data_IF_314715059984
#
_entry.id   IF_314715059984
#
_cell.length_a   1.000
_cell.length_b   1.000
_cell.length_c   1.000
_cell.angle_alpha   90.00
_cell.angle_beta   90.00
_cell.angle_gamma   90.00
#
_symmetry.space_group_name_H-M   'P 1'
#
loop_
_entity.id
_entity.type
_entity.pdbx_description
1 polymer ?
#
# COMPACT_ATOMS: atom_id res chain seq x y z
N UNK A 1 1.54 -22.63 7.62
CA UNK A 1 0.92 -21.79 6.59
C UNK A 1 1.71 -21.84 4.64
N UNK A 2 0.70 -21.59 4.41
CA UNK A 2 1.55 -21.65 2.74
C UNK A 2 1.79 -20.39 2.10
N UNK A 3 3.16 -20.45 1.72
CA UNK A 3 3.55 -19.14 1.01
C UNK A 3 3.52 -19.06 -0.47
N UNK A 4 2.58 -18.09 -0.95
CA UNK A 4 2.26 -17.92 -2.10
C UNK A 4 3.85 -17.64 -2.98
N UNK A 5 3.64 -17.91 -4.32
CA UNK A 5 4.49 -17.59 -5.28
C UNK A 5 4.23 -16.20 -5.59
N UNK A 6 5.00 -15.13 -5.77
CA UNK A 6 5.18 -13.77 -6.77
C UNK A 6 6.27 -13.44 -7.34
N UNK A 7 6.12 -13.15 -8.56
CA UNK A 7 7.23 -12.37 -9.32
C UNK A 7 7.92 -11.19 -8.86
N UNK A 8 9.04 -11.26 -8.58
CA UNK A 8 10.08 -10.00 -8.14
C UNK A 8 11.02 -10.15 -8.76
N UNK A 9 11.83 -8.92 -9.65
CA UNK A 9 13.06 -8.69 -10.43
C UNK A 9 13.41 -9.87 -11.22
N UNK A 10 11.94 -9.98 -12.32
CA UNK A 10 11.81 -10.83 -13.20
C UNK A 10 12.11 -12.46 -12.77
N UNK A 11 11.95 -13.05 -11.39
CA UNK A 11 11.34 -14.05 -10.97
C UNK A 11 10.72 -14.38 -9.91
N UNK A 12 10.36 -15.93 -10.10
CA UNK A 12 9.79 -16.04 -8.95
C UNK A 12 10.22 -16.61 -7.97
N UNK A 13 9.64 -16.14 -6.70
CA UNK A 13 9.94 -16.33 -5.54
C UNK A 13 9.02 -16.80 -4.67
N UNK A 14 9.43 -17.36 -3.11
CA UNK A 14 7.97 -17.48 -1.92
C UNK A 14 8.11 -16.21 -1.26
N UNK A 15 6.40 -15.77 -0.73
CA UNK A 15 6.27 -14.35 -0.12
C UNK A 15 7.67 -14.71 1.33
N UNK A 16 8.35 -13.29 1.39
CA UNK A 16 9.56 -13.01 2.76
C UNK A 16 8.76 -12.77 3.07
N UNK A 17 9.06 -12.43 4.53
CA UNK A 17 8.73 -11.93 6.21
C UNK A 17 7.48 -12.06 6.65
N UNK A 18 7.04 -10.61 6.99
CA UNK A 18 5.71 -10.27 7.38
C UNK A 18 4.76 -10.76 8.48
N UNK A 19 5.87 -11.74 9.06
CA UNK A 19 5.15 -12.46 10.18
C UNK A 19 3.77 -12.06 11.00
N UNK A 20 4.19 -10.70 11.81
CA UNK A 20 2.75 -9.80 12.48
C UNK A 20 1.86 -9.87 11.25
N UNK A 21 2.05 -9.16 9.96
CA UNK A 21 0.76 -8.88 9.23
C UNK A 21 -0.07 -10.34 8.68
N UNK A 22 0.83 -11.58 8.46
CA UNK A 22 0.12 -12.82 8.25
C UNK A 22 -0.49 -13.00 9.77
N UNK A 23 -0.27 -13.02 10.98
CA UNK A 23 -1.10 -13.60 12.02
C UNK A 23 -1.95 -12.71 12.26
N UNK A 24 -2.27 -11.12 11.59
CA UNK A 24 -3.25 -10.29 11.92
C UNK A 24 -4.38 -10.42 10.84
N UNK A 25 -3.43 -10.64 9.62
CA UNK A 25 -4.67 -11.35 8.60
C UNK A 25 -5.03 -12.99 9.08
N UNK A 26 -4.89 -13.70 9.61
CA UNK A 26 -4.91 -15.11 10.72
C UNK A 26 -6.66 -14.39 11.48
N UNK A 27 -5.93 -13.72 12.55
CA UNK A 27 -6.67 -12.94 13.26
C UNK A 27 -8.40 -12.57 13.00
N UNK A 28 -8.52 -11.70 11.94
CA UNK A 28 -9.64 -11.50 10.98
C UNK A 28 -10.07 -12.50 10.62
N UNK A 29 -9.43 -13.62 10.17
CA UNK A 29 -10.22 -14.42 9.54
C UNK A 29 -11.36 -15.67 10.18
N UNK A 30 -10.25 -15.31 11.62
CA UNK A 30 -10.72 -16.36 12.79
C UNK A 30 -12.14 -15.27 13.48
N UNK A 31 -12.03 -14.25 13.25
CA UNK A 31 -13.35 -13.44 13.94
C UNK A 31 -14.16 -12.71 12.78
N UNK A 32 -13.43 -12.13 11.76
CA UNK A 32 -14.46 -11.70 10.59
C UNK A 32 -13.74 -9.98 11.07
N UNK A 33 -14.34 -9.47 10.18
CA UNK A 33 -14.23 -7.50 10.18
C UNK A 33 -15.75 -7.33 10.10
N UNK A 34 -15.69 -5.76 11.25
CA UNK A 34 -16.63 -5.33 11.49
C UNK A 34 -16.69 -4.23 11.01
N UNK A 35 -15.73 -3.65 10.09
CA UNK A 35 -15.67 -2.35 9.28
C UNK A 35 -14.59 -2.71 8.32
N UNK A 36 -14.49 -1.87 7.30
CA UNK A 36 -13.63 -1.84 6.30
C UNK A 36 -11.67 -1.80 6.70
N UNK A 37 -10.57 -2.71 6.68
CA UNK A 37 -9.61 -2.79 6.96
C UNK A 37 -9.04 -1.49 5.95
N UNK A 38 -8.36 -0.47 5.62
CA UNK A 38 -7.71 -0.03 5.00
C UNK A 38 -5.99 -0.16 5.33
N UNK A 39 -5.28 -1.23 4.57
CA UNK A 39 -4.04 -1.28 4.53
C UNK A 39 -3.59 -0.30 3.88
N UNK A 40 -2.72 0.78 4.71
CA UNK A 40 -1.69 2.02 3.67
C UNK A 40 -0.42 2.29 3.94
N UNK A 41 0.10 2.35 3.24
CA UNK A 41 1.62 2.73 3.36
C UNK A 41 2.20 3.04 2.42
N UNK A 42 3.78 3.11 2.25
CA UNK A 42 4.53 3.47 1.76
C UNK A 42 4.23 3.11 -0.08
N UNK A 43 4.54 3.53 -0.85
CA UNK A 43 4.60 2.99 -2.80
C UNK A 43 5.55 2.11 -2.54
N UNK A 44 5.61 0.96 -3.04
CA UNK A 44 6.49 -0.29 -3.42
C UNK A 44 6.35 -0.73 -1.64
N UNK A 45 6.55 -0.53 -1.00
CA UNK A 45 6.22 -1.72 0.43
C UNK A 45 5.81 -3.05 0.31
N UNK A 46 5.19 -3.48 -0.82
CA UNK A 46 4.71 -4.70 -0.77
C UNK A 46 3.20 -4.38 -0.78
N UNK A 47 2.31 -4.19 -0.54
CA UNK A 47 0.89 -4.55 -0.32
C UNK A 47 0.15 -5.37 -0.97
N UNK A 48 -0.01 -5.53 -2.24
CA UNK A 48 -0.03 -6.44 -3.28
C UNK A 48 0.52 -7.65 -2.88
N UNK A 49 1.92 -8.11 -2.74
CA UNK A 49 2.20 -8.90 -2.23
C UNK A 49 1.54 -9.82 -1.08
N UNK A 50 1.00 -8.72 -0.03
CA UNK A 50 1.04 -9.18 1.32
C UNK A 50 -1.14 -9.91 0.71
N UNK A 51 -1.37 -8.81 -0.24
CA UNK A 51 -3.03 -9.53 -0.93
C UNK A 51 -3.23 -10.73 -1.38
N UNK A 52 -2.03 -10.53 -1.93
CA UNK A 52 -1.82 -12.32 -2.66
C UNK A 52 -1.55 -12.82 -1.55
N UNK A 53 -0.88 -12.84 -0.98
CA UNK A 53 -0.78 -13.86 0.41
C UNK A 53 -1.98 -14.35 1.33
N UNK A 54 -2.99 -13.05 1.30
CA UNK A 54 -3.69 -12.73 2.60
C UNK A 54 -4.81 -13.73 1.56
N UNK A 55 -5.32 -13.38 -0.01
CA UNK A 55 -6.28 -14.32 -0.64
C UNK A 55 -5.65 -16.13 0.03
N UNK A 56 -4.81 -16.82 0.08
CA UNK A 56 -3.91 -17.83 -0.33
C UNK A 56 -4.36 -18.20 1.55
N UNK A 57 -4.03 -17.60 2.48
CA UNK A 57 -4.48 -17.72 4.03
C UNK A 57 -6.27 -17.72 4.31
N UNK A 58 -6.59 -16.86 3.53
CA UNK A 58 -8.03 -17.25 3.44
C UNK A 58 -8.88 -17.99 2.73
N UNK A 59 -8.38 -18.61 1.52
CA UNK A 59 -9.00 -19.72 0.58
C UNK A 59 -8.42 -20.83 1.35
N UNK A 60 -7.32 -21.19 1.36
CA UNK A 60 -6.89 -22.81 1.76
C UNK A 60 -6.65 -22.93 3.33
N UNK A 61 -6.55 -22.07 4.47
CA UNK A 61 -6.16 -21.89 5.41
C UNK A 61 -7.83 -21.62 6.03
N UNK A 62 -8.30 -21.15 5.58
CA UNK A 62 -9.85 -20.83 6.63
C UNK A 62 -11.08 -21.09 5.66
N UNK A 63 -11.12 -21.27 4.59
CA UNK A 63 -12.26 -21.61 3.26
C UNK A 63 -12.85 -20.78 2.98
N UNK A 64 -12.35 -19.84 2.74
CA UNK A 64 -13.14 -18.17 1.82
C UNK A 64 -13.31 -18.36 1.12
N UNK A 65 -14.53 -17.74 0.61
CA UNK A 65 -14.60 -17.68 -0.73
C UNK A 65 -13.51 -16.07 -1.18
N UNK A 66 -12.91 -16.06 -1.54
CA UNK A 66 -11.90 -14.64 -2.00
C UNK A 66 -12.76 -14.40 -3.16
N UNK A 67 -12.77 -12.84 -3.30
CA UNK A 67 -12.63 -11.87 -4.50
C UNK A 67 -11.68 -10.93 -4.01
N UNK A 68 -10.59 -10.99 -5.07
CA UNK A 68 -9.74 -10.36 -5.11
C UNK A 68 -9.95 -9.30 -6.52
N UNK A 69 -9.61 -8.11 -6.30
CA UNK A 69 -9.50 -6.84 -7.16
C UNK A 69 -8.43 -6.13 -7.12
N UNK A 70 -7.05 -6.01 -8.54
CA UNK A 70 -6.73 -5.04 -8.67
C UNK A 70 -6.52 -4.38 -9.79
N UNK A 71 -7.80 -2.97 -9.95
CA UNK A 71 -7.75 -2.47 -11.18
C UNK A 71 -6.76 -1.97 -12.27
N UNK A 72 -5.08 -2.09 -11.33
CA UNK A 72 -3.51 -1.60 -11.61
C UNK A 72 -3.03 -2.55 -12.02
N UNK A 73 -3.46 -3.83 -12.36
CA UNK A 73 -2.60 -4.58 -12.47
C UNK A 73 -2.38 -4.64 -13.86
N UNK A 74 -0.88 -5.39 -14.16
CA UNK A 74 -0.28 -5.39 -15.63
C UNK A 74 -0.92 -6.69 -16.40
N UNK A 75 -0.90 -7.93 -15.45
CA UNK A 75 -1.67 -8.89 -16.44
C UNK A 75 -3.80 -8.85 -16.29
N UNK A 76 -4.11 -8.82 -17.09
CA UNK A 76 -5.49 -8.51 -17.22
C UNK A 76 -6.25 -9.99 -16.01
N UNK A 77 -5.18 -11.02 -15.89
CA UNK A 77 -5.57 -12.72 -14.94
C UNK A 77 -5.80 -11.93 -13.44
N UNK A 78 -4.56 -10.53 -13.03
CA UNK A 78 -4.62 -10.35 -12.39
C UNK A 78 -5.74 -9.01 -11.48
N UNK A 79 -6.04 -8.46 -12.52
CA UNK A 79 -7.33 -7.61 -12.75
C UNK A 79 -8.53 -8.26 -11.57
N UNK A 80 -8.95 -9.42 -11.39
CA UNK A 80 -10.08 -9.69 -10.68
C UNK A 80 -9.96 -11.29 -10.88
N UNK A 81 -9.36 -11.81 -9.21
CA UNK A 81 -9.23 -13.30 -8.89
C UNK A 81 -10.20 -13.56 -8.34
N UNK A 82 -10.43 -14.91 -8.01
CA UNK A 82 -11.26 -15.43 -6.99
C UNK A 82 -11.36 -17.07 -7.11
N UNK A 83 -12.06 -17.73 -5.90
CA UNK A 83 -12.06 -18.70 -5.70
C UNK A 83 -12.83 -20.06 -6.25
N UNK A 84 -12.22 -21.25 -6.85
CA UNK A 84 -12.96 -21.89 -8.17
C UNK A 84 -14.33 -21.98 -7.75
N UNK A 85 -14.72 -22.04 -6.17
CA UNK A 85 -16.01 -22.71 -5.68
C UNK A 85 -17.49 -20.99 -5.95
N UNK A 86 -16.90 -20.04 -6.74
CA UNK A 86 -17.88 -19.08 -6.98
C UNK A 86 -17.71 -18.73 -8.36
N UNK A 87 -16.77 -19.62 -9.21
CA UNK A 87 -16.73 -19.17 -10.29
C UNK A 87 -17.93 -19.25 -11.49
N UNK A 88 -18.73 -20.21 -11.30
CA UNK A 88 -19.88 -20.01 -12.21
C UNK A 88 -20.78 -18.39 -11.95
N UNK A 89 -20.74 -18.04 -10.35
CA UNK A 89 -21.42 -17.06 -9.78
C UNK A 89 -20.52 -15.84 -10.26
N UNK A 90 -19.31 -15.70 -10.54
CA UNK A 90 -18.52 -14.82 -11.20
C UNK A 90 -18.88 -14.44 -12.84
N UNK A 91 -18.70 -15.40 -13.40
CA UNK A 91 -18.67 -15.82 -14.72
C UNK A 91 -20.49 -15.31 -15.37
N UNK A 92 -21.27 -15.51 -14.78
CA UNK A 92 -22.93 -15.03 -14.67
C UNK A 92 -23.00 -13.29 -14.45
N UNK A 93 -21.81 -13.05 -13.92
CA UNK A 93 -22.06 -11.50 -13.13
C UNK A 93 -21.28 -11.09 -14.65
N UNK A 94 -19.90 -11.45 -14.77
CA UNK A 94 -19.19 -10.94 -15.76
C UNK A 94 -19.90 -10.54 -17.45
N UNK A 95 -20.48 -11.88 -17.83
CA UNK A 95 -21.51 -11.72 -19.32
C UNK A 95 -22.40 -10.72 -18.84
N UNK A 96 -23.05 -9.99 -17.45
CA UNK A 96 -23.81 -9.32 -17.65
C UNK A 96 -23.31 -7.83 -18.26
N UNK A 97 -22.08 -7.68 -18.00
CA UNK A 97 -21.27 -6.40 -18.75
C UNK A 97 -20.67 -6.73 -19.72
N UNK A 98 -20.98 -5.84 -20.66
CA UNK A 98 -20.58 -5.80 -22.16
C UNK A 98 -18.70 -5.13 -22.10
N UNK A 99 -18.48 -4.54 -20.94
CA UNK A 99 -17.36 -3.87 -20.77
C UNK A 99 -16.86 -3.85 -19.44
N UNK A 100 -16.23 -4.92 -18.66
CA UNK A 100 -16.09 -5.27 -17.17
C UNK A 100 -15.40 -4.59 -16.87
N UNK A 101 -14.24 -3.99 -17.85
CA UNK A 101 -13.02 -3.62 -16.86
C UNK A 101 -13.01 -1.97 -16.42
N UNK A 102 -13.85 -1.39 -17.02
CA UNK A 102 -14.31 0.04 -16.36
C UNK A 102 -14.76 0.13 -15.23
N UNK A 103 -15.69 -1.25 -15.18
CA UNK A 103 -16.23 -1.50 -13.91
C UNK A 103 -16.51 -2.65 -12.85
N UNK A 104 -14.74 -2.85 -12.69
CA UNK A 104 -14.32 -3.62 -12.20
C UNK A 104 -14.75 -3.94 -10.95
N UNK A 105 -14.40 -3.15 -10.25
CA UNK A 105 -15.00 -2.67 -8.60
C UNK A 105 -16.63 -3.05 -8.52
N UNK A 106 -17.03 -2.77 -9.20
CA UNK A 106 -18.82 -2.57 -9.50
C UNK A 106 -19.57 -4.27 -9.38
N UNK A 107 -18.50 -4.90 -10.73
CA UNK A 107 -18.29 -6.39 -10.42
C UNK A 107 -18.47 -7.32 -9.28
N UNK A 108 -16.95 -7.13 -9.00
CA UNK A 108 -16.51 -7.57 -7.94
C UNK A 108 -17.57 -7.81 -6.64
N UNK A 109 -17.90 -6.43 -6.24
CA UNK A 109 -19.06 -6.30 -4.81
C UNK A 109 -20.64 -6.93 -5.45
N UNK A 110 -20.62 -6.83 -7.07
CA UNK A 110 -21.81 -7.94 -6.89
C UNK A 110 -21.65 -9.37 -7.34
N UNK A 111 -20.80 -9.63 -7.43
CA UNK A 111 -20.18 -11.57 -7.40
C UNK A 111 -20.35 -11.84 -5.70
N UNK A 112 -19.91 -10.92 -4.87
CA UNK A 112 -20.18 -11.39 -3.42
C UNK A 112 -21.37 -11.27 -3.12
N UNK A 113 -22.14 -10.05 -3.77
CA UNK A 113 -23.79 -9.72 -3.04
C UNK A 113 -24.05 -11.27 -3.54
N UNK A 114 -24.23 -11.83 -4.85
CA UNK A 114 -24.75 -13.11 -5.24
C UNK A 114 -24.04 -14.40 -4.88
N UNK A 115 -22.76 -14.19 -4.16
CA UNK A 115 -22.61 -15.41 -3.24
C UNK A 115 -22.96 -15.32 -2.26
N UNK A 116 -23.45 -14.49 -1.72
CA UNK A 116 -24.32 -14.28 -0.23
C UNK A 116 -25.85 -14.99 -0.11
N UNK A 117 -26.38 -14.23 -1.53
CA UNK A 117 -27.59 -14.87 -1.64
C UNK A 117 -27.34 -16.33 -2.47
N UNK A 118 -26.54 -16.94 -3.18
CA UNK A 118 -27.00 -18.29 -3.74
C UNK A 118 -26.50 -19.37 -2.38
N UNK A 119 -25.18 -19.15 -1.74
CA UNK A 119 -24.92 -19.74 -0.72
C UNK A 119 -25.01 -19.42 0.72
N UNK A 120 -25.18 -20.78 1.63
CA UNK A 120 -25.46 -20.71 2.39
C UNK A 120 -24.55 -20.79 3.78
N UNK A 121 -24.48 -19.63 4.15
CA UNK A 121 -23.85 -19.13 5.14
C UNK A 121 -22.45 -18.83 4.86
N UNK A 122 -22.05 -18.42 3.69
CA UNK A 122 -20.81 -18.49 3.24
C UNK A 122 -19.74 -17.51 3.99
N UNK A 123 -18.68 -18.12 3.94
CA UNK A 123 -17.09 -17.17 4.15
C UNK A 123 -16.61 -16.49 3.09
N UNK A 124 -17.09 -15.08 3.61
CA UNK A 124 -16.64 -14.15 2.19
C UNK A 124 -15.58 -13.34 2.76
N UNK A 125 -14.31 -13.75 1.55
CA UNK A 125 -13.08 -12.19 1.54
C UNK A 125 -13.56 -11.35 0.57
N UNK A 126 -13.49 -10.29 0.99
CA UNK A 126 -13.06 -9.15 -0.19
C UNK A 126 -12.09 -8.31 0.14
N UNK A 127 -11.39 -8.71 -1.16
CA UNK A 127 -9.70 -8.20 -1.32
C UNK A 127 -9.59 -6.98 -2.08
N UNK A 128 -9.77 -5.68 -2.02
CA UNK A 128 -9.36 -4.62 -2.67
C UNK A 128 -8.48 -3.68 -2.80
N UNK A 129 -7.55 -4.23 -4.03
CA UNK A 129 -6.04 -3.64 -4.29
C UNK A 129 -5.85 -2.28 -4.96
N UNK A 130 -5.52 -1.25 -4.33
CA UNK A 130 -5.50 0.05 -5.06
C UNK A 130 -6.33 0.77 -5.65
N UNK A 131 -7.84 0.47 -5.33
CA UNK A 131 -8.91 0.60 -5.92
C UNK A 131 -8.56 2.17 -6.20
N UNK A 132 -8.46 2.78 -5.06
CA UNK A 132 -9.37 4.44 -4.99
C UNK A 132 -8.35 5.16 -6.36
N UNK A 133 -7.29 4.63 -6.86
CA UNK A 133 -6.33 5.37 -7.87
C UNK A 133 -7.04 5.31 -8.78
N UNK A 134 -7.48 3.77 -9.16
CA UNK A 134 -8.29 3.41 -10.31
C UNK A 134 -9.49 4.18 -10.36
N UNK A 135 -10.40 4.33 -9.42
CA UNK A 135 -11.88 4.92 -9.38
C UNK A 135 -12.06 6.20 -9.36
N UNK A 136 -10.84 7.25 -8.87
CA UNK A 136 -10.91 8.33 -8.59
C UNK A 136 -10.93 8.56 -7.20
N UNK A 137 -10.09 9.07 -6.34
CA UNK A 137 -9.92 9.37 -4.72
C UNK A 137 -11.63 10.35 -4.48
N UNK A 138 -11.77 10.96 -5.31
CA UNK A 138 -13.18 11.80 -4.94
C UNK A 138 -13.83 10.38 -4.62
N UNK A 139 -14.02 9.26 -5.23
CA UNK A 139 -14.91 8.00 -4.94
C UNK A 139 -14.88 7.14 -3.52
N UNK A 140 -13.58 7.68 -2.98
CA UNK A 140 -13.13 6.68 -2.25
C UNK A 140 -14.18 6.28 -0.58
N UNK A 141 -14.64 7.53 -0.22
CA UNK A 141 -15.70 7.89 0.87
C UNK A 141 -16.53 6.81 -0.02
N UNK A 142 -17.55 6.90 -0.91
CA UNK A 142 -18.51 6.04 -1.44
C UNK A 142 -18.11 4.50 -1.59
N UNK A 143 -16.83 3.90 -1.85
CA UNK A 143 -16.88 2.54 -2.22
C UNK A 143 -16.41 2.48 -0.52
N UNK A 144 -15.84 2.95 -0.12
CA UNK A 144 -15.88 2.50 1.53
C UNK A 144 -16.97 2.61 1.92
N UNK A 145 -18.01 2.94 1.72
CA UNK A 145 -19.44 2.88 2.14
C UNK A 145 -19.62 2.31 1.59
N UNK A 146 -19.94 1.77 0.81
CA UNK A 146 -20.57 0.36 0.02
C UNK A 146 -20.31 -1.01 0.45
N UNK A 147 -18.53 -0.99 0.97
CA UNK A 147 -18.17 -2.04 1.64
C UNK A 147 -18.60 -2.26 2.82
N UNK A 148 -18.52 -0.81 3.88
CA UNK A 148 -19.13 -1.38 4.90
C UNK A 148 -20.73 -2.16 4.55
N UNK A 149 -21.48 -1.17 3.71
CA UNK A 149 -22.74 -1.82 3.82
C UNK A 149 -22.84 -3.33 3.95
N UNK A 150 -21.77 -4.22 2.90
CA UNK A 150 -21.91 -5.49 2.94
C UNK A 150 -21.39 -6.03 3.76
N UNK A 151 -21.01 -5.30 4.92
CA UNK A 151 -21.08 -6.18 6.40
C UNK A 151 -22.18 -5.63 7.16
N UNK A 152 -22.78 -4.43 7.15
CA UNK A 152 -23.66 -4.01 8.27
C UNK A 152 -24.96 -4.36 7.65
N UNK A 153 -25.69 -4.08 6.66
CA UNK A 153 -26.55 -4.58 5.81
C UNK A 153 -26.63 -5.59 4.79
N UNK A 154 -25.71 -6.73 4.90
CA UNK A 154 -25.55 -7.83 3.74
C UNK A 154 -27.11 -8.02 2.96
N UNK A 155 -27.01 -8.27 1.49
CA UNK A 155 -27.58 -8.64 1.01
C UNK A 155 -28.49 -10.14 1.04
N UNK A 156 -27.36 -10.76 1.62
CA UNK A 156 -27.89 -12.51 2.02
C UNK A 156 -27.12 -13.26 2.94
N UNK A 157 -27.44 -13.91 3.80
CA UNK A 157 -26.61 -14.10 4.71
C UNK A 157 -25.38 -14.46 4.38
N UNK A 158 -24.35 -14.65 5.58
CA UNK A 158 -22.76 -14.77 5.69
C UNK A 158 -22.42 -15.58 6.97
N UNK A 159 -21.50 -16.57 7.45
CA UNK A 159 -21.20 -17.10 8.12
C UNK A 159 -20.34 -15.42 9.18
N UNK A 160 -19.20 -15.62 8.12
CA UNK A 160 -18.12 -14.43 8.46
C UNK A 160 -17.53 -13.91 6.83
N UNK A 161 -17.09 -12.32 7.49
CA UNK A 161 -16.97 -11.74 6.62
C UNK A 161 -15.36 -10.68 6.62
N UNK A 162 -14.61 -10.91 5.42
CA UNK A 162 -13.29 -9.92 5.70
C UNK A 162 -13.30 -9.17 4.74
N UNK A 163 -13.02 -7.79 5.15
CA UNK A 163 -13.11 -6.80 3.96
C UNK A 163 -12.13 -6.14 4.08
N UNK A 164 -10.80 -6.22 3.54
CA UNK A 164 -9.48 -5.49 2.92
C UNK A 164 -9.46 -4.83 2.36
N UNK A 165 -9.05 -3.66 1.79
CA UNK A 165 -8.97 -2.11 1.42
C UNK A 165 -7.35 -2.09 1.02
N UNK A 166 -6.26 -1.70 0.12
CA UNK A 166 -5.24 -1.50 -0.14
C UNK A 166 -5.20 0.18 -0.38
N UNK A 167 -4.35 0.99 0.21
CA UNK A 167 -3.84 2.54 -0.63
C UNK A 167 -2.61 3.11 -0.53
N UNK A 168 -2.23 3.37 -1.27
CA UNK A 168 -0.93 4.07 -1.22
C UNK A 168 -0.63 5.88 -1.19
N UNK A 169 -2.21 6.36 -0.97
CA UNK A 169 -2.58 7.08 -0.88
C UNK A 169 -2.54 8.22 0.36
N UNK A 170 -1.66 9.18 0.71
CA UNK A 170 -2.05 10.14 2.17
C UNK A 170 -3.16 10.59 1.97
N UNK A 171 -3.87 10.60 1.00
CA UNK A 171 -5.35 11.57 0.95
C UNK A 171 -6.31 11.05 0.59
N UNK A 172 -6.29 9.73 0.72
CA UNK A 172 -7.29 8.66 0.95
C UNK A 172 -7.67 8.79 2.27
N UNK A 173 -6.06 8.86 3.14
CA UNK A 173 -6.60 8.87 4.93
C UNK A 173 -7.26 10.19 5.37
N UNK A 174 -7.02 11.65 4.96
CA UNK A 174 -8.10 12.61 5.15
C UNK A 174 -9.17 12.59 5.17
N UNK A 175 -9.90 11.76 3.77
CA UNK A 175 -11.25 11.61 3.63
C UNK A 175 -11.91 10.51 3.72
N UNK A 176 -11.40 9.32 4.20
CA UNK A 176 -12.02 8.51 5.12
C UNK A 176 -11.38 8.19 6.30
N UNK A 177 -10.83 8.59 6.79
CA UNK A 177 -10.39 8.60 8.81
C UNK A 177 -11.37 9.43 9.09
N UNK A 178 -12.22 10.55 8.63
CA UNK A 178 -12.68 11.39 9.51
C UNK A 178 -14.37 10.54 9.31
N UNK A 179 -14.47 9.32 8.98
CA UNK A 179 -15.21 8.85 9.13
C UNK A 179 -15.42 7.04 10.59
N UNK A 180 -16.52 6.82 10.52
CA UNK A 180 -16.27 5.36 11.51
C UNK A 180 -16.39 4.25 10.45
N UNK A 181 -16.29 4.57 9.24
CA UNK A 181 -16.55 3.32 8.11
C UNK A 181 -15.22 2.57 8.30
N UNK A 182 -14.18 2.92 8.18
CA UNK A 182 -12.84 2.07 7.92
C UNK A 182 -12.08 2.41 8.96
N UNK A 183 -11.33 1.16 9.42
CA UNK A 183 -10.20 1.22 10.29
C UNK A 183 -8.65 0.91 9.58
N UNK A 184 -7.99 2.33 9.77
CA UNK A 184 -6.66 1.87 8.87
C UNK A 184 -5.47 1.03 9.99
N UNK A 185 -4.77 0.40 8.63
CA UNK A 185 -3.41 -0.02 9.64
C UNK A 185 -2.52 0.03 8.46
N UNK A 186 -1.85 0.31 8.99
CA UNK A 186 -0.06 1.23 8.40
C UNK A 186 0.63 0.13 8.19
N UNK A 187 0.75 -0.31 7.05
CA UNK A 187 1.76 -1.27 6.75
C UNK A 187 3.46 -0.01 6.17
N UNK A 188 4.57 -0.46 7.13
CA UNK A 188 5.76 -0.12 6.95
C UNK A 188 6.60 -0.74 5.37
N UNK A 189 8.01 -0.19 5.18
CA UNK A 189 8.82 -0.92 4.57
C UNK A 189 9.06 -1.83 5.30
N UNK A 190 9.86 -3.14 4.79
CA UNK A 190 10.45 -4.22 5.00
C UNK A 190 11.34 -3.31 6.53
N UNK A 191 11.47 -4.43 7.65
CA UNK A 191 12.28 -4.51 8.44
C UNK A 191 13.24 -5.09 8.00
N UNK A 192 14.93 -4.51 8.87
CA UNK A 192 15.97 -4.95 8.02
C UNK A 192 16.26 -6.11 7.72
N UNK A 193 16.24 -7.44 8.94
CA UNK A 193 16.20 -8.75 8.51
C UNK A 193 15.60 -9.38 7.18
N UNK A 194 14.10 -8.98 7.10
CA UNK A 194 13.40 -9.44 6.17
C UNK A 194 13.57 -8.58 4.97
N UNK A 195 13.90 -7.57 4.78
CA UNK A 195 14.52 -6.85 3.49
C UNK A 195 16.31 -7.30 3.21
N UNK A 196 16.84 -8.43 3.95
CA UNK A 196 17.71 -8.67 4.06
C UNK A 196 17.67 -10.28 3.56
N UNK A 197 16.80 -10.89 3.11
CA UNK A 197 16.02 -11.99 2.82
C UNK A 197 15.69 -11.71 1.97
N UNK A 198 15.37 -10.78 1.13
CA UNK A 198 14.88 -10.56 0.26
C UNK A 198 15.92 -10.26 -1.27
N UNK A 199 16.53 -8.72 -0.53
CA UNK A 199 18.05 -8.75 -1.17
C UNK A 199 18.76 -10.21 -1.30
N UNK A 200 18.78 -11.20 -0.43
CA UNK A 200 19.43 -12.41 -0.71
C UNK A 200 19.24 -13.28 -1.87
N UNK A 201 17.92 -13.50 -2.39
CA UNK A 201 17.24 -14.06 -3.60
C UNK A 201 17.79 -13.57 -4.65
N UNK A 202 18.75 -11.99 -4.92
CA UNK A 202 19.05 -11.46 -5.84
C UNK A 202 20.77 -11.86 -6.65
N UNK A 203 20.64 -12.42 -7.47
CA UNK A 203 21.80 -13.23 -7.83
C UNK A 203 22.98 -11.74 -7.82
N UNK A 204 24.32 -12.60 -7.50
CA UNK A 204 25.63 -12.12 -7.85
C UNK A 204 25.88 -11.63 -8.96
N UNK A 205 26.95 -10.77 -9.47
CA UNK A 205 27.28 -9.56 -8.28
C UNK A 205 26.52 -8.60 -8.10
N UNK A 206 26.17 -8.32 -6.76
CA UNK A 206 25.28 -7.09 -6.06
C UNK A 206 26.57 -6.25 -5.52
N UNK A 207 25.96 -4.55 -5.26
CA UNK A 207 26.70 -4.00 -4.01
C UNK A 207 26.30 -4.57 -2.67
N UNK A 208 27.04 -4.32 -1.58
CA UNK A 208 27.45 -5.02 -0.30
C UNK A 208 25.59 -4.33 0.10
N UNK A 209 24.92 -5.00 0.93
CA UNK A 209 23.72 -5.13 1.82
C UNK A 209 23.19 -3.96 2.41
N UNK A 210 24.70 -3.06 3.31
CA UNK A 210 24.33 -2.16 3.50
C UNK A 210 24.22 -0.81 2.66
N UNK A 211 25.23 -0.63 1.56
CA UNK A 211 24.82 0.25 0.27
C UNK A 211 23.85 0.31 -0.22
N UNK A 212 22.77 -1.17 -0.12
CA UNK A 212 21.59 -0.88 -0.81
C UNK A 212 20.54 -0.68 -0.04
N UNK A 213 20.47 -0.72 1.27
CA UNK A 213 19.93 -0.72 2.69
C UNK A 213 19.82 1.22 3.16
N UNK A 214 20.68 1.67 2.67
CA UNK A 214 20.68 3.16 2.75
C UNK A 214 20.03 3.78 1.59
N UNK A 215 20.02 3.18 0.62
CA UNK A 215 18.79 3.98 -0.15
C UNK A 215 17.92 3.51 -0.20
N UNK A 216 17.57 2.28 -0.18
CA UNK A 216 15.92 1.51 0.02
C UNK A 216 15.30 1.42 1.25
N UNK A 217 15.83 1.58 2.38
CA UNK A 217 15.24 1.89 3.53
C UNK A 217 14.58 0.71 4.22
N UNK A 218 14.35 -0.21 3.17
CA UNK A 218 13.41 -1.40 3.33
C UNK A 218 12.81 -1.63 2.31
N UNK A 219 12.39 -0.73 1.39
CA UNK A 219 11.55 -0.66 -0.08
C UNK A 219 11.71 -1.97 -0.73
N UNK A 220 11.07 -2.59 -0.93
CA UNK A 220 11.23 -4.05 -2.11
C UNK A 220 11.38 -3.43 -4.01
N UNK A 221 10.31 -2.53 -3.66
CA UNK A 221 10.03 -1.68 -5.48
C UNK A 221 11.18 -1.05 -5.34
N UNK A 222 12.15 -0.10 -4.56
CA UNK A 222 13.49 0.75 -4.64
C UNK A 222 14.23 -0.71 -4.99
N UNK A 223 14.63 -1.98 -4.05
CA UNK A 223 15.11 -3.14 -4.22
C UNK A 223 15.64 -3.48 -5.63
N UNK A 224 14.04 -3.82 -6.39
CA UNK A 224 14.03 -4.48 -7.79
C UNK A 224 14.16 -3.19 -8.53
N UNK A 225 14.29 -2.02 -8.45
CA UNK A 225 14.34 -1.32 -9.69
C UNK A 225 15.97 -0.66 -9.56
N UNK A 226 16.61 -0.52 -8.39
CA UNK A 226 17.82 -1.25 -7.81
C UNK A 226 19.17 -2.29 -8.84
N UNK A 227 18.52 -3.40 -8.60
CA UNK A 227 18.69 -4.64 -9.53
C UNK A 227 17.95 -4.23 -11.35
N UNK A 228 17.24 -4.34 -11.46
CA UNK A 228 16.40 -3.67 -13.08
C UNK A 228 17.63 -2.67 -13.54
N UNK A 229 18.16 -1.72 -12.38
CA UNK A 229 19.03 -1.19 -13.47
C UNK A 229 20.42 -0.78 -13.48
N UNK A 230 20.84 -2.42 -12.83
CA UNK A 230 22.09 -2.78 -12.72
C UNK A 230 22.93 -1.98 -11.88
N UNK A 231 22.27 -1.88 -10.81
CA UNK A 231 22.87 -0.95 -9.49
C UNK A 231 23.00 0.31 -9.38
N UNK A 232 22.68 0.88 -10.15
CA UNK A 232 23.22 2.24 -10.83
C UNK A 232 22.06 3.38 -10.03
N UNK A 233 22.65 4.05 -8.69
CA UNK A 233 21.78 5.20 -8.26
C UNK A 233 21.34 5.81 -8.42
N UNK A 234 22.83 6.60 -9.40
CA UNK A 234 22.06 7.86 -10.07
C UNK A 234 21.09 7.77 -10.92
N UNK A 235 20.98 6.75 -12.21
CA UNK A 235 20.03 6.49 -12.88
C UNK A 235 18.43 6.38 -12.38
N UNK A 236 18.54 5.73 -11.20
CA UNK A 236 17.24 5.76 -10.87
C UNK A 236 17.00 7.17 -9.67
N UNK A 237 18.25 7.81 -9.20
CA UNK A 237 17.74 9.60 -8.48
C UNK A 237 17.53 10.12 -10.04
N UNK A 238 18.13 9.82 -10.89
CA UNK A 238 17.74 10.87 -11.81
C UNK A 238 16.66 10.96 -12.82
N UNK A 239 15.94 8.89 -12.88
CA UNK A 239 14.49 8.62 -12.93
C UNK A 239 13.49 9.47 -12.12
N UNK A 240 13.80 9.28 -10.52
CA UNK A 240 12.81 9.82 -9.88
C UNK A 240 12.66 11.15 -9.59
N UNK A 241 13.58 12.06 -10.01
CA UNK A 241 13.31 13.30 -10.21
C UNK A 241 12.76 13.86 -11.52
N UNK A 242 13.07 13.02 -12.66
CA UNK A 242 12.34 13.80 -13.68
C UNK A 242 10.85 13.05 -13.33
N UNK A 243 10.34 11.79 -13.26
CA UNK A 243 8.63 11.33 -13.33
C UNK A 243 8.06 11.85 -12.13
N UNK A 244 8.45 11.99 -10.67
CA UNK A 244 7.92 13.19 -9.97
C UNK A 244 8.26 14.62 -9.84
N UNK A 245 8.71 15.04 -11.05
CA UNK A 245 9.26 16.23 -11.79
C UNK A 245 9.47 16.97 -10.71
N UNK A 246 10.46 17.13 -9.69
CA UNK A 246 10.73 17.52 -8.73
C UNK A 246 11.46 18.81 -8.57
N UNK A 247 11.97 18.91 -10.19
CA UNK A 247 12.57 20.33 -10.75
C UNK A 247 11.52 21.24 -10.83
N UNK A 248 10.22 21.08 -11.05
CA UNK A 248 9.48 21.63 -11.12
C UNK A 248 8.71 22.29 -10.00
N UNK A 249 8.31 21.24 -9.14
CA UNK A 249 7.89 21.41 -8.09
C UNK A 249 9.10 22.26 -6.66
N UNK A 250 10.49 22.38 -7.30
CA UNK A 250 11.05 22.93 -6.34
C UNK A 250 11.63 24.63 -6.55
N UNK A 251 10.95 24.32 -7.95
CA UNK A 251 11.33 25.94 -8.35
C UNK A 251 9.99 26.74 -8.00
N UNK A 252 8.60 26.10 -8.01
CA UNK A 252 7.02 26.72 -7.74
C UNK A 252 7.60 27.20 -5.84
N UNK A 253 8.28 26.65 -5.16
CA UNK A 253 8.42 27.10 -3.79
C UNK A 253 8.88 28.32 -3.92
N UNK A 254 8.24 29.04 -2.54
CA UNK A 254 8.33 30.44 -2.28
C UNK A 254 9.79 30.40 -1.38
N UNK A 255 10.27 31.82 -1.24
CA UNK A 255 11.52 31.61 -0.29
C UNK A 255 11.66 30.98 1.33
N UNK A 256 10.64 31.03 1.79
CA UNK A 256 10.19 30.59 3.32
C UNK A 256 9.97 28.68 2.90
N UNK A 257 8.76 28.44 2.17
CA UNK A 257 8.99 27.19 1.70
C UNK A 257 9.92 26.11 1.89
N UNK A 258 10.56 27.15 0.58
CA UNK A 258 12.47 26.46 0.34
C UNK A 258 12.80 26.61 1.43
N UNK A 259 13.40 27.25 2.53
CA UNK A 259 13.81 27.22 3.82
C UNK A 259 13.62 26.26 4.47
N UNK A 260 11.84 26.05 4.61
CA UNK A 260 11.76 24.82 5.64
C UNK A 260 11.52 23.61 4.97
N UNK A 261 11.95 23.58 3.90
CA UNK A 261 12.50 22.28 2.80
C UNK A 261 13.50 21.42 3.09
N UNK A 262 14.29 22.56 2.92
CA UNK A 262 16.28 22.59 3.50
C UNK A 262 15.98 21.90 4.86
N UNK A 263 15.49 22.47 5.74
CA UNK A 263 15.30 21.92 6.87
C UNK A 263 14.85 20.16 7.48
N UNK A 264 13.38 20.35 6.66
CA UNK A 264 13.13 19.13 6.19
C UNK A 264 13.43 17.50 5.89
N UNK A 265 14.64 18.00 4.75
CA UNK A 265 14.99 17.35 4.37
C UNK A 265 16.15 16.09 5.34
N UNK A 266 16.45 17.25 6.63
CA UNK A 266 17.26 16.22 7.50
C UNK A 266 16.37 15.71 8.39
N UNK A 267 15.66 16.75 8.88
CA UNK A 267 14.35 16.20 10.15
C UNK A 267 13.14 16.66 9.78
N UNK A 268 12.00 15.57 8.86
CA UNK A 268 10.87 15.72 8.78
C UNK A 268 9.94 16.10 9.79
N UNK A 269 10.62 15.74 10.93
CA UNK A 269 9.51 16.30 12.10
C UNK A 269 9.38 18.07 11.88
N UNK A 270 10.52 18.63 11.64
CA UNK A 270 9.98 20.34 11.68
C UNK A 270 8.82 20.28 10.80
N UNK A 271 8.33 19.43 9.98
CA UNK A 271 6.70 19.63 9.68
C UNK A 271 5.76 20.13 10.49
N UNK A 272 6.18 19.18 11.68
CA UNK A 272 5.11 19.16 13.03
C UNK A 272 5.30 20.65 13.52
N UNK A 273 6.38 20.96 13.95
CA UNK A 273 7.32 21.89 14.76
C UNK A 273 6.37 23.08 14.39
N UNK A 274 6.89 23.65 13.07
CA UNK A 274 6.26 24.69 12.44
C UNK A 274 5.00 24.57 11.65
N UNK A 275 4.38 23.53 11.71
CA UNK A 275 3.15 23.31 11.58
C UNK A 275 2.16 24.98 11.67
N UNK A 276 2.31 25.85 12.76
CA UNK A 276 1.89 27.15 12.66
C UNK A 276 1.75 27.59 11.65
N UNK A 277 3.32 28.07 10.60
CA UNK A 277 3.32 28.26 9.57
C UNK A 277 2.89 28.50 8.65
N UNK A 278 2.16 29.71 7.93
CA UNK A 278 1.18 28.84 7.02
C UNK A 278 1.66 28.57 5.50
N UNK A 279 3.28 28.75 5.54
CA UNK A 279 4.04 28.04 4.06
C UNK A 279 4.58 26.46 4.49
N UNK A 280 4.81 26.22 5.96
CA UNK A 280 4.55 24.93 5.78
C UNK A 280 3.91 24.01 5.76
N UNK A 281 2.54 24.54 6.00
CA UNK A 281 1.24 24.25 6.27
C UNK A 281 0.96 23.68 4.50
N UNK A 282 1.33 24.56 3.75
CA UNK A 282 1.40 24.10 2.52
C UNK A 282 2.08 23.56 1.74
N UNK A 283 3.26 23.58 2.65
CA UNK A 283 4.56 22.65 1.60
C UNK A 283 4.08 20.80 2.48
N UNK A 284 3.70 20.95 3.55
CA UNK A 284 3.59 19.38 4.06
C UNK A 284 2.13 19.08 3.35
N UNK A 285 1.07 19.64 2.57
CA UNK A 285 -0.33 19.00 2.01
C UNK A 285 1.12 18.85 0.32
N UNK A 286 1.59 19.61 0.11
CA UNK A 286 2.37 19.28 -1.05
C UNK A 286 3.72 17.70 -1.02
N UNK A 287 3.92 17.72 -0.20
CA UNK A 287 4.94 16.88 0.05
C UNK A 287 3.90 15.78 -0.01
N UNK A 288 2.58 15.41 0.98
CA UNK A 288 1.94 14.52 0.98
C UNK A 288 1.19 14.31 -0.50
N UNK A 289 0.65 15.19 -1.25
CA UNK A 289 0.20 15.08 -2.41
C UNK A 289 0.62 14.43 -3.23
N UNK A 290 2.17 14.79 -3.74
CA UNK A 290 3.15 14.34 -4.30
C UNK A 290 4.05 12.86 -3.63
N UNK A 291 3.32 12.11 -2.89
CA UNK A 291 3.71 10.83 -1.74
C UNK A 291 5.10 11.33 -1.29
N UNK A 292 6.03 12.44 -0.68
CA UNK A 292 7.26 12.08 -1.10
C UNK A 292 7.13 11.87 0.66
N UNK A 293 6.59 12.33 1.58
CA UNK A 293 6.67 12.13 3.07
C UNK A 293 5.29 11.23 3.13
N UNK A 294 5.26 10.70 4.58
CA UNK A 294 3.83 10.18 5.04
C UNK A 294 3.92 10.49 6.70
N UNK A 295 2.93 10.65 7.09
CA UNK A 295 2.69 10.80 8.62
C UNK A 295 2.67 9.53 9.28
N UNK A 296 3.44 9.49 10.12
CA UNK A 296 3.97 8.28 11.34
C UNK A 296 2.77 8.23 12.21
N UNK A 297 1.71 7.29 12.46
CA UNK A 297 1.34 7.29 13.42
C UNK A 297 1.90 6.93 15.11
N UNK A 298 1.25 7.10 16.06
CA UNK A 298 1.65 6.25 17.30
C UNK A 298 2.06 4.95 16.71
N UNK A 299 3.24 4.12 17.30
CA UNK A 299 3.70 2.71 16.75
C UNK A 299 2.84 1.77 18.23
N UNK A 300 2.07 2.08 18.27
CA UNK A 300 0.98 0.86 19.00
C UNK A 300 0.64 0.08 18.07
N UNK A 301 0.45 -1.39 18.86
CA UNK A 301 0.19 -2.58 18.17
C UNK A 301 -1.17 -2.69 17.51
N UNK A 302 -2.15 -1.64 17.23
CA UNK A 302 -3.39 -1.30 16.58
C UNK A 302 -3.24 -0.91 15.14
N UNK A 303 -2.09 0.77 15.59
CA UNK A 303 -2.29 1.20 14.13
C UNK A 303 -1.96 0.41 12.91
N UNK A 304 -0.97 -0.64 13.40
CA UNK A 304 -0.28 -1.42 12.30
C UNK A 304 -0.58 -2.49 11.72
N UNK A 305 -0.76 -2.76 10.43
CA UNK A 305 -0.51 -4.66 9.57
C UNK A 305 0.79 -5.11 10.51
N UNK A 306 1.90 -4.58 10.25
CA UNK A 306 2.91 -4.97 10.49
C UNK A 306 3.97 -4.37 11.34
N UNK A 307 5.39 -4.49 11.74
CA UNK A 307 6.68 -4.00 12.57
C UNK A 307 6.59 -2.55 11.96
N UNK A 308 6.37 -1.60 12.78
CA UNK A 308 6.32 -0.44 12.55
C UNK A 308 7.82 0.10 12.52
N UNK A 309 8.26 1.44 11.95
CA UNK A 309 9.77 1.91 11.63
C UNK A 309 10.17 1.96 13.12
N UNK A 310 11.48 2.32 13.25
CA UNK A 310 11.65 2.43 14.53
C UNK A 310 11.39 4.16 14.84
N UNK A 311 11.31 4.94 16.30
CA UNK A 311 11.03 5.66 17.13
C UNK A 311 11.69 7.20 16.07
N UNK A 312 13.34 6.71 15.76
CA UNK A 312 13.42 7.90 15.00
C UNK A 312 14.81 7.05 14.43
N UNK A 313 14.85 7.56 13.23
CA UNK A 313 16.43 7.28 12.15
C UNK A 313 16.42 8.36 11.22
N UNK A 314 16.95 9.47 11.41
CA UNK A 314 17.35 10.19 10.76
C UNK A 314 17.88 9.85 9.32
N UNK A 315 19.14 8.94 9.13
CA UNK A 315 19.44 8.23 8.05
C UNK A 315 18.87 7.93 7.17
N UNK A 316 17.96 7.03 7.79
CA UNK A 316 16.89 6.83 6.60
C UNK A 316 15.50 7.89 6.28
N UNK A 317 15.80 8.89 6.89
CA UNK A 317 14.51 9.79 6.48
C UNK A 317 13.16 9.67 7.71
N UNK A 318 13.61 8.65 8.58
CA UNK A 318 12.69 8.21 9.23
C UNK A 318 12.49 9.59 10.73
N UNK A 319 11.51 10.30 10.73
CA UNK A 319 11.05 11.24 12.33
C UNK A 319 10.23 10.39 12.96
N UNK A 320 9.44 11.04 14.34
CA UNK A 320 8.78 10.48 15.40
C UNK A 320 7.30 10.78 14.39
N UNK A 321 6.94 11.40 13.69
CA UNK A 321 6.08 12.12 13.71
C UNK A 321 5.43 12.11 11.90
N UNK A 322 6.49 12.13 11.44
CA UNK A 322 7.18 12.66 9.64
C UNK A 322 8.13 11.50 9.28
N UNK A 323 8.04 11.09 8.17
CA UNK A 323 8.99 10.48 7.20
C UNK A 323 9.08 10.36 6.22
N UNK A 324 10.46 10.47 5.14
CA UNK A 324 10.22 10.19 4.02
C UNK A 324 10.13 9.03 3.54
N UNK A 325 9.24 9.22 2.72
CA UNK A 325 8.51 7.40 2.05
C UNK A 325 9.88 6.72 2.09
N UNK A 326 10.92 6.99 1.63
CA UNK A 326 12.42 6.19 1.42
C UNK A 326 13.37 7.06 1.27
N UNK A 327 14.87 6.73 1.99
CA UNK A 327 15.82 7.32 1.41
C UNK A 327 15.78 8.02 0.12
N UNK A 328 15.95 7.49 -0.80
CA UNK A 328 15.86 8.11 -2.08
C UNK A 328 14.91 8.75 -2.34
N UNK A 329 13.55 9.24 -1.59
CA UNK A 329 12.78 9.81 -2.12
C UNK A 329 13.51 11.46 -1.63
N UNK A 330 13.98 11.54 -0.09
CA UNK A 330 14.93 12.51 0.74
C UNK A 330 15.72 13.10 -0.32
N UNK A 331 17.02 11.74 -0.62
CA UNK A 331 18.38 11.86 -1.16
C UNK A 331 17.71 12.74 -3.00
N UNK A 332 16.93 12.60 -3.32
CA UNK A 332 16.05 13.14 -4.86
C UNK A 332 15.74 14.50 -4.99
N UNK A 333 15.26 14.93 -3.72
CA UNK A 333 14.80 16.74 -3.22
C UNK A 333 15.79 17.19 -2.93
N UNK A 334 16.84 16.43 -2.26
CA UNK A 334 18.28 17.12 -1.60
C UNK A 334 19.33 17.46 -2.94
N UNK A 335 19.09 16.68 -4.08
CA UNK A 335 20.02 17.09 -5.30
C UNK A 335 19.24 18.13 -6.09
N UNK A 336 18.26 17.76 -6.08
CA UNK A 336 17.34 18.83 -6.59
C UNK A 336 17.37 20.78 -5.58
N UNK A 337 17.66 20.56 -4.86
CA UNK A 337 17.94 21.61 -3.93
C UNK A 337 19.57 22.43 -3.79
N UNK A 338 20.39 21.56 -4.08
CA UNK A 338 21.99 21.34 -3.82
C UNK A 338 22.49 22.26 -5.34
N UNK A 339 21.93 21.50 -6.49
CA UNK A 339 21.93 22.12 -7.85
C UNK A 339 21.62 23.41 -8.23
N UNK A 340 21.46 24.61 -7.06
CA UNK A 340 21.44 26.05 -7.64
C UNK A 340 21.86 26.70 -6.67
#
# INVERSE_FOLDING_TARGET
MKRTKIVFADREIEFIDREKALKQIEEYAERGTHVVYVIYGPEGCGKTALFKQAKVILEDEFGYHVVYVSPLARDEREILMYTPSIHEIAEEVLKSFPDPYPRIVDIAIKIVSRAMNKLRKPRIAVLMDDIFQAIGLDKAEIYTKILLNLIEYPPGEYEKIVVLVSSSEGVTRERIGRHRWATFRIMWNMPRDGFRKLYEVLPEPKPSFEDVWRVAGGNPDILETLYISGWSFDNILTEFIRDRKLRSFTAMLNEKERRALEEIIYDPDIILERLREPEVQQLEKKLIEMNLVVDIWERDELGWIDVPPPEKDLELGIGKYFAWQTPLHRESVKRVLGNR
#
